data_IF_950778366694
#
_entry.id   IF_950778366694
#
_cell.length_a   1.000
_cell.length_b   1.000
_cell.length_c   1.000
_cell.angle_alpha   90.00
_cell.angle_beta   90.00
_cell.angle_gamma   90.00
#
_symmetry.space_group_name_H-M   'P 1'
#
loop_
_entity.id
_entity.type
_entity.pdbx_description
1 polymer ?
#
# COMPACT_ATOMS: atom_id res chain seq x y z
N UNK A 1 10.89 -16.59 -1.76
CA UNK A 1 11.18 -16.62 -2.94
C UNK A 1 12.00 -15.36 -3.22
N UNK A 2 12.92 -15.94 -4.18
CA UNK A 2 14.15 -15.02 -4.61
C UNK A 2 13.80 -14.51 -6.22
N UNK A 3 14.12 -13.17 -6.15
CA UNK A 3 13.86 -12.54 -7.80
C UNK A 3 14.98 -11.40 -8.27
N UNK A 4 15.06 -11.23 -9.61
CA UNK A 4 15.95 -10.90 -10.11
C UNK A 4 15.33 -9.86 -11.17
N UNK A 5 16.15 -8.79 -11.81
CA UNK A 5 15.72 -7.56 -13.33
C UNK A 5 16.52 -7.85 -14.15
N UNK A 6 16.02 -7.28 -15.24
CA UNK A 6 16.99 -6.42 -16.02
C UNK A 6 16.34 -5.44 -16.60
N UNK A 7 17.11 -4.49 -17.03
CA UNK A 7 16.10 -3.27 -17.42
C UNK A 7 16.84 -2.64 -18.65
N UNK A 8 16.23 -2.06 -19.86
CA UNK A 8 17.37 -1.33 -20.94
C UNK A 8 17.50 -0.41 -20.63
N UNK A 9 18.63 0.21 -20.91
CA UNK A 9 19.30 1.37 -20.11
C UNK A 9 18.67 2.51 -20.93
N UNK A 10 18.08 2.38 -21.85
CA UNK A 10 17.08 3.29 -22.56
C UNK A 10 15.54 3.63 -21.90
N UNK A 11 15.50 2.54 -20.69
CA UNK A 11 14.28 2.83 -19.89
C UNK A 11 14.78 3.45 -18.72
N UNK A 12 16.00 3.92 -18.23
CA UNK A 12 16.50 4.07 -17.21
C UNK A 12 16.42 5.02 -16.62
N UNK A 13 16.07 5.38 -15.35
CA UNK A 13 15.44 6.97 -15.16
C UNK A 13 13.93 7.93 -14.90
N UNK A 14 13.13 6.51 -15.49
CA UNK A 14 12.00 6.78 -15.87
C UNK A 14 11.24 6.01 -14.81
N UNK A 15 11.57 5.66 -13.89
CA UNK A 15 10.73 5.28 -12.75
C UNK A 15 9.82 3.96 -12.47
N UNK A 16 9.80 2.89 -14.15
CA UNK A 16 9.76 1.95 -14.35
C UNK A 16 9.62 0.79 -13.46
N UNK A 17 11.41 0.15 -12.96
CA UNK A 17 11.68 -0.55 -11.68
C UNK A 17 10.74 -0.34 -10.74
N UNK A 18 10.25 0.96 -10.33
CA UNK A 18 9.62 1.23 -8.98
C UNK A 18 8.52 0.62 -9.51
N UNK A 19 7.69 1.07 -10.43
CA UNK A 19 6.12 0.22 -10.67
C UNK A 19 6.58 -1.27 -10.95
N UNK A 20 7.46 -1.76 -11.59
CA UNK A 20 7.41 -3.26 -11.76
C UNK A 20 7.81 -3.81 -10.21
N UNK A 21 8.69 -3.41 -9.21
CA UNK A 21 8.50 -3.78 -7.98
C UNK A 21 7.37 -3.80 -7.00
N UNK A 22 6.48 -2.52 -7.45
CA UNK A 22 5.12 -2.73 -6.77
C UNK A 22 4.58 -3.71 -6.72
N UNK A 23 4.13 -4.17 -8.38
CA UNK A 23 3.60 -4.70 -9.20
C UNK A 23 3.73 -6.34 -8.30
N UNK A 24 5.17 -6.65 -8.56
CA UNK A 24 5.84 -7.90 -7.79
C UNK A 24 5.70 -7.78 -6.23
N UNK A 25 5.74 -6.86 -5.52
CA UNK A 25 5.20 -7.20 -4.36
C UNK A 25 4.15 -7.40 -3.94
N UNK A 26 3.01 -6.98 -4.50
CA UNK A 26 1.52 -7.00 -4.54
C UNK A 26 1.07 -8.59 -4.73
N UNK A 27 1.89 -8.72 -6.39
CA UNK A 27 1.86 -10.59 -6.70
C UNK A 27 2.45 -11.63 -5.84
N UNK A 28 3.45 -11.04 -5.12
CA UNK A 28 3.94 -12.12 -4.29
C UNK A 28 3.54 -12.24 -3.15
N UNK A 29 2.59 -11.25 -2.75
CA UNK A 29 2.22 -11.60 -1.14
C UNK A 29 0.87 -11.84 -0.86
N UNK A 30 -0.07 -11.25 -1.96
CA UNK A 30 -1.61 -11.15 -2.29
C UNK A 30 -1.82 -12.35 -2.71
N UNK A 31 -1.13 -12.58 -4.16
CA UNK A 31 -1.75 -13.97 -5.40
C UNK A 31 -0.82 -15.10 -4.73
N UNK A 32 -0.08 -14.53 -4.32
CA UNK A 32 1.21 -16.04 -4.27
C UNK A 32 1.28 -16.27 -2.98
N UNK A 33 0.48 -15.61 -1.88
CA UNK A 33 0.73 -15.95 -0.16
C UNK A 33 1.84 -16.09 0.26
N UNK A 34 2.93 -15.56 -0.53
CA UNK A 34 4.50 -16.28 0.04
C UNK A 34 4.62 -14.97 0.91
N UNK A 35 5.58 -15.53 2.12
CA UNK A 35 5.60 -14.70 3.39
C UNK A 35 7.08 -14.00 3.25
N UNK A 36 7.92 -14.16 1.84
CA UNK A 36 8.96 -13.54 1.74
C UNK A 36 9.62 -13.30 0.23
N UNK A 37 10.03 -12.40 -0.35
CA UNK A 37 10.99 -11.83 -1.07
C UNK A 37 12.18 -11.21 -0.87
N UNK A 38 13.02 -11.48 -1.70
CA UNK A 38 14.53 -11.10 -1.36
C UNK A 38 15.16 -11.18 -2.65
N UNK A 39 16.51 -10.81 -2.72
CA UNK A 39 17.60 -11.02 -3.51
C UNK A 39 18.94 -10.46 -3.39
N UNK A 40 19.78 -10.57 -4.46
CA UNK A 40 21.22 -9.71 -4.21
C UNK A 40 21.55 -9.24 -5.06
N UNK A 41 22.13 -8.06 -4.94
CA UNK A 41 22.82 -6.92 -5.97
C UNK A 41 24.16 -6.70 -5.47
N UNK A 42 25.31 -6.30 -6.37
CA UNK A 42 26.66 -5.83 -6.49
C UNK A 42 26.47 -4.61 -5.26
N UNK A 43 27.08 -5.20 -4.09
CA UNK A 43 27.86 -3.39 -3.54
C UNK A 43 27.80 -2.43 -4.06
N UNK A 44 28.68 -2.54 -5.31
CA UNK A 44 29.08 -0.95 -5.84
C UNK A 44 27.56 -0.90 -7.05
N UNK A 45 26.49 -1.44 -6.56
CA UNK A 45 25.38 -1.12 -7.60
C UNK A 45 24.51 -0.49 -7.04
N UNK A 46 24.97 0.96 -6.83
CA UNK A 46 24.39 2.06 -6.02
C UNK A 46 22.80 2.41 -6.35
N UNK A 47 22.89 2.55 -8.02
CA UNK A 47 21.28 2.50 -8.15
C UNK A 47 20.45 1.69 -8.03
N UNK A 48 20.54 0.39 -8.37
CA UNK A 48 19.78 -0.92 -7.51
C UNK A 48 19.37 -0.79 -5.91
N UNK A 49 20.74 -0.51 -5.34
CA UNK A 49 20.52 -0.31 -3.92
C UNK A 49 19.60 0.94 -3.68
N UNK A 50 19.41 1.88 -4.22
CA UNK A 50 18.89 3.29 -4.10
C UNK A 50 16.96 2.95 -4.46
N UNK A 51 16.85 2.24 -5.16
CA UNK A 51 15.68 1.88 -5.68
C UNK A 51 15.22 0.81 -4.83
N UNK A 52 16.12 0.15 -4.52
CA UNK A 52 15.83 -1.49 -3.88
C UNK A 52 14.82 -0.78 -2.02
N UNK A 53 16.02 0.25 -1.48
CA UNK A 53 15.51 0.71 -0.22
C UNK A 53 14.21 2.00 -0.75
N UNK A 54 13.96 2.17 -1.92
CA UNK A 54 12.98 2.78 -2.29
C UNK A 54 11.84 2.18 -2.31
N UNK A 55 12.13 1.42 -2.74
CA UNK A 55 10.47 0.04 -2.37
C UNK A 55 10.27 -0.70 -1.35
N UNK A 56 11.02 0.06 -0.19
CA UNK A 56 10.68 -0.37 1.34
C UNK A 56 11.57 -1.57 1.52
N UNK A 57 12.42 -2.41 1.20
CA UNK A 57 13.26 -3.49 1.11
C UNK A 57 14.25 -3.13 1.96
N UNK A 58 14.17 -4.20 2.64
CA UNK A 58 15.71 -3.68 3.82
C UNK A 58 16.75 -4.72 3.40
N UNK A 59 17.89 -4.31 4.15
CA UNK A 59 19.67 -4.88 3.90
C UNK A 59 19.35 -5.91 4.84
N UNK A 60 19.41 -7.48 4.52
CA UNK A 60 20.15 -8.28 5.69
C UNK A 60 21.16 -8.85 5.28
N UNK A 61 22.21 -8.61 4.87
CA UNK A 61 23.69 -8.65 4.67
C UNK A 61 24.30 -8.77 3.90
N UNK A 62 25.39 -9.18 4.42
CA UNK A 62 26.48 -9.53 2.61
C UNK A 62 27.22 -10.65 2.36
N UNK A 63 26.73 -10.97 0.85
CA UNK A 63 26.97 -12.03 0.44
C UNK A 63 28.96 -11.94 0.01
N UNK A 64 29.71 -12.31 0.88
CA UNK A 64 30.93 -12.38 0.06
C UNK A 64 31.06 -13.11 -0.73
N UNK A 65 32.27 -12.41 -1.91
CA UNK A 65 32.59 -12.91 -3.17
C UNK A 65 31.63 -13.44 -4.35
N UNK A 66 30.55 -12.84 -4.14
CA UNK A 66 28.77 -13.45 -4.68
C UNK A 66 29.02 -13.54 -6.44
N UNK A 67 29.56 -12.09 -6.80
CA UNK A 67 29.79 -12.09 -8.24
C UNK A 67 30.94 -12.12 -8.42
N UNK A 68 31.39 -12.53 -9.86
CA UNK A 68 32.86 -12.65 -10.68
C UNK A 68 32.60 -11.58 -11.95
N UNK A 69 33.42 -10.61 -11.65
CA UNK A 69 33.13 -9.63 -12.67
C UNK A 69 34.88 -9.11 -13.61
N UNK A 70 35.10 -9.06 -14.36
CA UNK A 70 36.81 -9.23 -15.19
C UNK A 70 37.77 -10.37 -14.35
N UNK A 71 37.26 -11.13 -13.54
CA UNK A 71 38.36 -11.81 -13.13
C UNK A 71 38.33 -11.44 -11.20
N UNK A 72 37.57 -10.28 -11.21
CA UNK A 72 37.71 -10.01 -9.84
C UNK A 72 36.11 -9.99 -9.03
N UNK A 73 36.41 -10.78 -7.74
CA UNK A 73 35.21 -11.23 -6.78
C UNK A 73 34.53 -9.70 -6.38
N UNK A 74 33.78 -9.39 -6.06
CA UNK A 74 32.47 -8.59 -5.60
C UNK A 74 31.50 -9.23 -4.97
N UNK A 75 31.97 -8.83 -3.52
CA UNK A 75 30.32 -8.91 -2.73
C UNK A 75 29.05 -8.67 -3.30
N UNK A 76 28.37 -9.37 -2.94
CA UNK A 76 26.52 -8.74 -2.98
C UNK A 76 25.53 -8.53 -1.79
N UNK A 77 25.30 -7.19 -1.71
CA UNK A 77 24.55 -6.88 -1.12
C UNK A 77 22.85 -7.37 -0.95
N UNK A 78 23.11 -8.03 0.32
CA UNK A 78 21.44 -8.61 0.47
C UNK A 78 20.34 -8.07 0.58
N UNK A 79 19.06 -8.01 0.48
CA UNK A 79 18.14 -7.77 0.70
C UNK A 79 16.45 -8.30 0.49
N UNK A 80 15.71 -7.58 1.38
CA UNK A 80 14.41 -8.10 1.79
C UNK A 80 13.32 -7.98 2.06
N UNK A 81 11.95 -8.30 2.26
CA UNK A 81 10.82 -7.73 2.49
C UNK A 81 9.84 -9.16 2.62
N UNK A 82 9.38 -9.44 4.00
CA UNK A 82 8.69 -9.90 4.58
C UNK A 82 7.02 -9.47 4.53
N UNK A 83 6.03 -10.34 4.36
CA UNK A 83 4.97 -9.92 4.19
C UNK A 83 4.37 -8.59 5.24
N UNK A 84 4.68 -9.29 6.49
CA UNK A 84 4.49 -7.99 7.87
C UNK A 84 4.56 -6.67 7.71
N UNK A 85 6.06 -6.31 6.48
CA UNK A 85 6.69 -5.65 6.35
C UNK A 85 6.03 -4.55 5.30
N UNK A 86 5.64 -5.53 4.13
CA UNK A 86 4.86 -5.14 3.47
C UNK A 86 3.49 -4.75 3.42
N UNK A 87 2.74 -5.43 4.26
CA UNK A 87 1.14 -4.99 5.08
C UNK A 87 1.61 -3.27 5.51
N UNK A 88 2.49 -3.12 6.58
CA UNK A 88 2.87 -2.19 7.35
C UNK A 88 3.51 -1.04 6.28
N UNK A 89 3.94 -1.16 5.43
CA UNK A 89 4.16 -0.28 4.19
C UNK A 89 2.72 -0.02 3.29
N UNK A 90 1.65 -0.69 3.19
CA UNK A 90 0.62 -0.01 2.34
C UNK A 90 -0.47 0.87 3.72
N UNK A 91 -0.15 0.08 5.20
CA UNK A 91 -1.26 0.96 5.77
C UNK A 91 -0.68 2.13 6.29
N UNK A 92 0.50 2.45 5.53
CA UNK A 92 1.27 4.17 6.01
C UNK A 92 1.12 4.53 4.31
N UNK A 93 1.01 3.85 3.63
CA UNK A 93 1.24 4.46 2.70
C UNK A 93 -0.84 4.94 2.23
N UNK A 94 -1.55 4.58 2.69
CA UNK A 94 -3.25 4.24 2.98
C UNK A 94 -3.21 5.59 3.85
N UNK A 95 -2.59 5.40 5.24
CA UNK A 95 -2.94 6.29 5.83
C UNK A 95 -1.86 7.81 5.95
N UNK A 96 -1.10 8.06 4.77
CA UNK A 96 -0.41 9.00 4.49
C UNK A 96 -0.92 9.94 3.17
N UNK A 97 -2.10 8.73 2.76
CA UNK A 97 -3.05 9.82 1.55
C UNK A 97 -4.18 10.79 1.85
N UNK A 98 -4.16 11.96 1.71
CA UNK A 98 -4.86 12.88 2.18
C UNK A 98 -6.42 12.13 1.68
N UNK A 99 -7.12 11.88 2.34
CA UNK A 99 -8.42 11.18 2.03
C UNK A 99 -9.59 12.28 1.53
N UNK A 100 -9.62 12.46 0.59
CA UNK A 100 -10.50 13.77 -0.19
C UNK A 100 -11.99 14.13 0.54
N UNK A 101 -12.49 14.95 1.25
CA UNK A 101 -14.29 14.85 1.50
C UNK A 101 -15.04 14.04 0.13
N UNK A 102 -14.46 14.19 -0.76
CA UNK A 102 -14.74 13.43 -2.34
C UNK A 102 -14.87 12.35 -2.62
N UNK A 103 -13.80 11.66 -2.04
CA UNK A 103 -13.53 10.58 -2.02
C UNK A 103 -14.32 9.83 -0.86
N UNK A 104 -14.07 9.88 0.03
CA UNK A 104 -16.02 9.39 0.98
C UNK A 104 -16.64 9.64 0.81
N UNK A 105 -17.46 10.68 0.03
CA UNK A 105 -19.12 10.94 -0.95
C UNK A 105 -19.09 9.88 -1.81
N UNK A 106 -18.14 9.69 -3.04
CA UNK A 106 -18.03 8.79 -4.17
C UNK A 106 -18.30 7.45 -3.65
N UNK A 107 -17.40 7.15 -2.68
CA UNK A 107 -17.54 5.78 -1.80
C UNK A 107 -19.39 5.10 -1.87
N UNK A 108 -19.51 6.21 -0.36
CA UNK A 108 -20.80 6.58 -0.20
C UNK A 108 -21.67 6.19 -1.05
N UNK A 109 -21.38 7.04 -2.19
CA UNK A 109 -22.59 6.96 -3.41
C UNK A 109 -22.51 6.00 -3.80
N UNK A 110 -21.63 5.36 -4.27
CA UNK A 110 -21.46 4.07 -4.89
C UNK A 110 -22.11 2.93 -4.27
N UNK A 111 -21.45 2.06 -2.71
CA UNK A 111 -22.45 1.61 -1.62
C UNK A 111 -23.96 1.59 -1.64
N UNK A 112 -24.62 2.97 -1.74
CA UNK A 112 -26.33 3.37 -1.57
C UNK A 112 -26.38 3.45 -3.20
N UNK A 113 -25.47 2.79 -3.64
CA UNK A 113 -26.63 2.48 -5.69
C UNK A 113 -26.98 3.96 -6.15
N UNK A 114 -26.33 4.79 -6.53
CA UNK A 114 -26.02 6.01 -6.86
C UNK A 114 -27.05 7.35 -6.36
N UNK A 115 -27.17 7.22 -4.45
CA UNK A 115 -27.76 7.73 -3.97
C UNK A 115 -26.82 9.20 -4.26
N UNK A 116 -28.10 10.42 -3.94
CA UNK A 116 -26.91 11.87 -3.99
C UNK A 116 -26.58 12.48 -2.46
N UNK A 117 -25.11 11.66 -2.79
CA UNK A 117 -24.63 11.92 -1.40
C UNK A 117 -23.32 12.74 -1.77
N UNK A 118 -24.00 14.42 -0.25
CA UNK A 118 -22.72 15.31 0.03
C UNK A 118 -22.21 15.15 1.49
N UNK A 119 -21.52 16.33 1.86
CA UNK A 119 -20.91 16.52 2.98
C UNK A 119 -21.97 16.55 4.24
N UNK A 120 -23.24 17.05 4.06
CA UNK A 120 -24.17 16.94 5.01
C UNK A 120 -25.14 15.53 4.91
N UNK A 121 -24.48 14.50 4.09
CA UNK A 121 -25.38 13.16 4.18
C UNK A 121 -25.34 12.14 5.47
N UNK A 122 -26.17 11.74 5.43
CA UNK A 122 -26.64 10.71 6.93
C UNK A 122 -27.81 10.03 7.13
N UNK A 123 -27.55 9.12 7.84
CA UNK A 123 -28.28 8.09 8.21
C UNK A 123 -29.43 8.57 8.44
N UNK A 124 -29.68 9.82 9.33
CA UNK A 124 -30.92 10.43 9.83
C UNK A 124 -31.47 10.59 8.22
N UNK A 125 -30.96 11.08 7.14
CA UNK A 125 -31.62 11.80 5.68
C UNK A 125 -31.35 10.98 4.82
N UNK A 126 -30.60 9.67 4.58
CA UNK A 126 -30.79 9.01 3.53
C UNK A 126 -31.32 7.81 3.94
N UNK A 127 -32.84 7.84 3.07
CA UNK A 127 -33.35 6.25 3.88
C UNK A 127 -32.95 5.18 3.30
N UNK A 128 -31.70 4.99 1.97
CA UNK A 128 -31.13 3.93 1.57
C UNK A 128 -30.00 3.87 2.83
N UNK A 129 -29.35 4.70 3.79
CA UNK A 129 -28.17 4.21 4.39
C UNK A 129 -28.73 4.06 5.62
N UNK A 130 -29.39 2.83 5.77
CA UNK A 130 -29.47 1.93 6.75
C UNK A 130 -28.58 1.00 7.65
N UNK A 131 -28.79 0.16 8.39
CA UNK A 131 -27.65 -0.13 9.60
C UNK A 131 -27.14 -1.80 8.38
N UNK A 132 -27.51 -2.37 7.64
CA UNK A 132 -27.02 -3.21 6.55
C UNK A 132 -26.11 -2.47 5.58
N UNK A 133 -26.31 -1.44 4.80
CA UNK A 133 -26.04 -0.31 4.10
C UNK A 133 -24.47 0.35 4.94
N UNK A 134 -24.82 0.95 6.04
CA UNK A 134 -23.82 1.30 6.76
C UNK A 134 -22.64 0.74 6.89
N UNK A 135 -22.54 -0.91 7.22
CA UNK A 135 -22.29 -1.73 7.54
C UNK A 135 -20.98 -2.14 6.15
N UNK A 136 -21.60 -1.74 4.69
CA UNK A 136 -21.22 -2.18 4.04
C UNK A 136 -20.37 -0.74 3.49
N UNK A 137 -20.75 0.56 3.68
CA UNK A 137 -19.93 1.40 3.74
C UNK A 137 -18.66 1.25 4.66
N UNK A 138 -18.70 0.82 6.09
CA UNK A 138 -17.64 0.39 6.74
C UNK A 138 -16.13 -0.49 5.98
N UNK A 139 -16.86 -1.66 5.72
CA UNK A 139 -16.15 -2.44 5.03
C UNK A 139 -15.14 -1.95 3.76
N UNK A 140 -16.22 -1.33 2.74
CA UNK A 140 -15.73 -0.41 1.14
C UNK A 140 -14.50 0.41 1.57
N UNK A 141 -14.85 1.25 3.14
CA UNK A 141 -14.29 2.41 3.60
C UNK A 141 -12.48 1.60 3.93
N UNK A 142 -12.57 0.19 5.02
CA UNK A 142 -11.84 -0.32 5.18
C UNK A 142 -10.88 -0.80 3.60
N UNK A 143 -11.62 -1.69 2.77
CA UNK A 143 -10.99 -2.53 1.61
C UNK A 143 -10.40 -1.49 0.69
N UNK A 144 -11.47 -0.22 0.15
CA UNK A 144 -10.57 0.69 -1.10
C UNK A 144 -10.01 2.06 -0.11
N UNK A 145 -10.27 2.17 0.95
CA UNK A 145 -8.90 3.77 1.57
C UNK A 145 -8.86 2.99 2.65
N UNK A 146 -8.75 1.65 2.66
CA UNK A 146 -7.54 1.41 4.35
C UNK A 146 -7.81 1.60 5.43
N UNK A 147 -8.96 2.21 5.70
CA UNK A 147 -9.43 2.82 7.14
C UNK A 147 -10.08 1.80 8.25
N UNK A 148 -9.06 1.71 8.85
CA UNK A 148 -9.66 0.04 10.49
C UNK A 148 -9.64 0.91 11.19
N UNK A 149 -11.38 1.06 11.06
CA UNK A 149 -12.11 1.62 12.33
C UNK A 149 -12.58 0.79 13.25
N UNK A 150 -12.05 1.34 14.74
CA UNK A 150 -12.33 0.77 15.59
C UNK A 150 -14.20 0.28 15.58
N UNK A 151 -14.20 -0.36 16.86
CA UNK A 151 -16.27 -0.57 16.62
C UNK A 151 -16.60 0.37 17.28
N UNK A 152 -16.43 1.66 18.09
CA UNK A 152 -16.57 2.74 18.85
C UNK A 152 -16.77 3.65 17.36
N UNK A 153 -15.77 3.78 16.28
CA UNK A 153 -15.47 4.42 15.54
C UNK A 153 -17.07 4.53 14.51
N UNK A 154 -17.06 2.67 14.35
CA UNK A 154 -18.30 2.34 13.48
C UNK A 154 -19.12 2.82 14.00
N UNK A 155 -19.63 2.86 15.34
CA UNK A 155 -20.79 3.20 15.79
C UNK A 155 -21.14 4.78 15.70
N UNK A 156 -20.11 5.59 15.97
CA UNK A 156 -19.93 7.24 15.25
C UNK A 156 -20.11 7.46 14.35
N UNK A 157 -19.71 6.59 13.37
CA UNK A 157 -19.38 7.25 11.72
C UNK A 157 -20.91 7.31 10.96
N UNK A 158 -22.17 7.96 11.55
CA UNK A 158 -23.10 7.89 11.24
C UNK A 158 -23.61 8.92 10.01
N UNK A 159 -22.51 9.80 9.67
CA UNK A 159 -22.62 10.69 8.69
C UNK A 159 -21.36 10.87 8.02
N UNK A 160 -21.11 11.67 7.30
CA UNK A 160 -20.08 12.15 6.33
C UNK A 160 -19.56 12.64 6.96
N UNK A 161 -19.72 13.68 7.66
CA UNK A 161 -19.06 14.76 8.75
C UNK A 161 -18.13 14.03 9.73
N UNK A 162 -18.76 12.94 10.27
CA UNK A 162 -18.71 12.00 11.03
C UNK A 162 -16.98 10.93 10.83
N UNK A 163 -17.29 10.76 9.75
CA UNK A 163 -16.55 10.08 8.84
C UNK A 163 -14.77 10.71 8.79
N UNK A 164 -15.22 11.69 8.44
CA UNK A 164 -14.04 12.21 7.86
C UNK A 164 -13.24 13.14 9.70
N UNK A 165 -14.19 13.64 10.18
CA UNK A 165 -13.75 13.61 11.96
C UNK A 165 -12.65 12.72 12.22
N UNK A 166 -13.48 11.30 12.51
CA UNK A 166 -12.91 10.23 12.67
C UNK A 166 -11.53 10.01 12.19
N UNK A 167 -11.73 9.90 10.72
CA UNK A 167 -10.11 9.75 10.18
C UNK A 167 -8.83 10.75 10.20
N UNK A 168 -9.70 11.92 10.67
CA UNK A 168 -8.96 13.44 10.89
C UNK A 168 -7.91 13.14 12.52
N UNK A 169 -8.88 12.06 13.16
CA UNK A 169 -8.70 12.15 14.93
C UNK A 169 -7.51 10.96 15.06
N UNK A 170 -7.54 9.79 13.70
CA UNK A 170 -6.96 8.56 13.91
C UNK A 170 -5.32 8.80 13.45
N UNK A 171 -4.76 9.85 12.40
CA UNK A 171 -4.13 10.79 12.39
C UNK A 171 -3.05 10.98 12.87
N UNK A 172 -3.63 11.71 14.20
CA UNK A 172 -3.11 12.01 15.07
C UNK A 172 -2.19 10.98 16.52
#
# INVERSE_FOLDING_TARGET
>A
IEWGYGVDPKLWGKGYILQIQEILKDYVFNVLELNKIHGVTMVNNYKTIKSIQAAGMSHEGISRDHYCKNGQFIDGWRYGMIKNDYEKQIYSKLNNQDISPDQIVNLISEVLENETIDINSSMENIDTWDSLNHMLIMVALKEKLGLDLSPSDIADAISVKEILKIIQTTKN
#
